data_IF_789458447527
#
_entry.id   IF_789458447527
#
_cell.length_a   1.000
_cell.length_b   1.000
_cell.length_c   1.000
_cell.angle_alpha   90.00
_cell.angle_beta   90.00
_cell.angle_gamma   90.00
#
_symmetry.space_group_name_H-M   'P 1'
#
loop_
_entity.id
_entity.type
_entity.pdbx_description
1 polymer ?
#
# COMPACT_ATOMS: atom_id res chain seq x y z
N UNK A 1 -7.00 -21.81 89.87
CA UNK A 1 -8.31 -22.08 90.99
C UNK A 1 -9.50 -22.81 90.75
N UNK A 2 -9.28 -24.51 90.94
CA UNK A 2 -10.06 -25.29 91.81
C UNK A 2 -11.11 -24.87 90.90
N UNK A 3 -12.42 -26.35 90.62
CA UNK A 3 -12.54 -27.62 91.26
C UNK A 3 -13.10 -28.37 90.58
N UNK A 4 -13.18 -30.13 90.48
CA UNK A 4 -13.54 -31.28 90.46
C UNK A 4 -14.54 -31.36 90.38
N UNK A 5 -15.08 -32.27 89.67
CA UNK A 5 -16.44 -33.15 89.96
C UNK A 5 -16.65 -34.32 89.05
N UNK A 6 -16.30 -35.31 89.42
CA UNK A 6 -16.17 -36.66 89.23
C UNK A 6 -17.87 -37.01 89.28
N UNK A 7 -18.59 -38.10 88.73
CA UNK A 7 -18.80 -39.34 88.63
C UNK A 7 -19.93 -40.27 87.70
N UNK A 8 -18.99 -40.82 87.20
CA UNK A 8 -19.53 -42.31 86.76
C UNK A 8 -21.38 -42.54 86.53
N UNK A 9 -21.77 -43.46 85.36
CA UNK A 9 -22.29 -44.67 85.20
C UNK A 9 -22.15 -45.48 83.72
N UNK A 10 -21.50 -46.19 83.37
CA UNK A 10 -21.94 -47.72 82.42
C UNK A 10 -23.29 -47.45 82.06
N UNK A 11 -23.35 -47.93 80.78
CA UNK A 11 -23.67 -49.23 80.30
C UNK A 11 -23.64 -49.52 78.59
N UNK A 12 -22.36 -50.28 78.03
CA UNK A 12 -22.40 -51.43 76.78
C UNK A 12 -24.04 -50.69 76.12
N UNK A 13 -23.53 -50.50 74.53
CA UNK A 13 -23.53 -51.85 73.33
C UNK A 13 -23.17 -51.13 72.27
N UNK A 14 -22.65 -52.28 71.38
CA UNK A 14 -22.65 -52.69 70.47
C UNK A 14 -22.38 -51.63 69.12
N UNK A 15 -21.36 -52.08 68.75
CA UNK A 15 -20.98 -52.01 67.32
C UNK A 15 -21.77 -51.24 65.97
N UNK A 16 -21.51 -50.57 65.43
CA UNK A 16 -21.84 -50.95 63.95
C UNK A 16 -20.65 -49.98 63.12
N UNK A 17 -19.61 -50.82 62.56
CA UNK A 17 -18.55 -50.72 61.74
C UNK A 17 -19.08 -51.22 60.23
N UNK A 18 -19.44 -49.34 59.82
CA UNK A 18 -19.79 -49.81 58.09
C UNK A 18 -19.67 -48.28 57.23
N UNK A 19 -19.64 -47.24 57.79
CA UNK A 19 -20.03 -45.64 57.38
C UNK A 19 -19.18 -45.17 57.09
N UNK A 20 -17.71 -44.78 57.64
CA UNK A 20 -16.78 -44.29 57.24
C UNK A 20 -15.93 -44.14 56.20
N UNK A 21 -15.97 -45.42 55.67
CA UNK A 21 -15.13 -45.25 54.18
C UNK A 21 -15.89 -44.94 52.63
N UNK A 22 -17.08 -45.09 53.17
CA UNK A 22 -18.14 -44.33 51.75
C UNK A 22 -18.75 -43.21 51.45
N UNK A 23 -18.25 -42.20 52.94
CA UNK A 23 -18.19 -40.79 52.98
C UNK A 23 -17.03 -40.47 52.44
N UNK A 24 -15.72 -40.82 53.41
CA UNK A 24 -14.60 -40.51 52.73
C UNK A 24 -14.36 -40.42 51.00
N UNK A 25 -14.45 -41.76 50.78
CA UNK A 25 -14.43 -42.31 48.97
C UNK A 25 -15.28 -41.44 48.49
N UNK A 26 -16.87 -40.94 48.56
CA UNK A 26 -17.57 -40.18 47.90
C UNK A 26 -16.79 -38.40 48.04
N UNK A 27 -16.57 -38.11 49.31
CA UNK A 27 -15.70 -36.85 49.29
C UNK A 27 -14.60 -36.68 48.17
N UNK A 28 -13.32 -37.58 48.59
CA UNK A 28 -12.48 -37.62 47.51
C UNK A 28 -12.61 -37.79 45.79
N UNK A 29 -13.38 -38.60 46.00
CA UNK A 29 -14.18 -38.51 44.33
C UNK A 29 -14.86 -37.26 43.75
N UNK A 30 -15.59 -36.35 44.62
CA UNK A 30 -15.88 -35.08 44.61
C UNK A 30 -14.93 -33.88 44.07
N UNK A 31 -13.87 -34.13 45.08
CA UNK A 31 -12.75 -33.12 45.26
C UNK A 31 -11.59 -33.44 43.85
N UNK A 32 -11.46 -35.03 43.30
CA UNK A 32 -10.57 -35.21 41.95
C UNK A 32 -11.55 -34.44 40.84
N UNK A 33 -13.15 -34.93 41.44
CA UNK A 33 -13.43 -34.27 39.84
C UNK A 33 -13.54 -32.90 39.69
N UNK A 34 -13.75 -31.97 40.69
CA UNK A 34 -13.51 -30.28 40.37
C UNK A 34 -12.32 -30.04 40.38
N UNK A 35 -10.77 -30.92 40.75
CA UNK A 35 -9.93 -30.42 40.16
C UNK A 35 -9.33 -31.06 38.88
N UNK A 36 -10.28 -31.96 38.14
CA UNK A 36 -10.06 -32.53 36.92
C UNK A 36 -11.00 -31.41 36.01
N UNK A 37 -11.75 -30.78 36.82
CA UNK A 37 -12.70 -29.44 35.74
C UNK A 37 -12.45 -28.73 36.04
N UNK A 38 -11.66 -28.15 36.93
CA UNK A 38 -10.63 -26.86 37.11
C UNK A 38 -9.34 -26.98 36.10
N UNK A 39 -8.55 -28.23 35.91
CA UNK A 39 -7.63 -28.35 34.80
C UNK A 39 -8.12 -28.00 33.30
N UNK A 40 -9.39 -28.55 33.10
CA UNK A 40 -9.96 -28.55 31.97
C UNK A 40 -10.09 -27.40 31.38
N UNK A 41 -10.86 -26.67 32.22
CA UNK A 41 -11.16 -25.04 32.03
C UNK A 41 -10.13 -24.14 31.68
N UNK A 42 -9.02 -24.18 32.55
CA UNK A 42 -7.57 -23.83 32.59
C UNK A 42 -7.42 -24.22 31.10
N UNK A 43 -7.05 -25.46 30.45
CA UNK A 43 -6.64 -25.28 29.50
C UNK A 43 -7.49 -24.89 28.21
N UNK A 44 -8.54 -25.17 28.28
CA UNK A 44 -9.11 -24.40 27.14
C UNK A 44 -9.04 -22.96 27.18
N UNK A 45 -9.02 -22.01 28.34
CA UNK A 45 -8.50 -20.65 28.54
C UNK A 45 -7.42 -20.87 27.95
N UNK A 46 -6.57 -21.18 27.97
CA UNK A 46 -5.26 -21.28 27.61
C UNK A 46 -5.19 -21.44 25.57
N UNK A 47 -5.52 -22.21 25.34
CA UNK A 47 -6.12 -22.61 24.17
C UNK A 47 -6.67 -21.49 23.58
N UNK A 48 -7.90 -20.46 23.95
CA UNK A 48 -8.83 -19.47 24.08
C UNK A 48 -7.32 -18.59 23.16
N UNK A 49 -7.05 -17.80 24.37
CA UNK A 49 -5.73 -17.25 24.50
C UNK A 49 -4.64 -17.71 23.55
N UNK A 50 -4.28 -18.78 23.51
CA UNK A 50 -2.82 -18.92 22.37
C UNK A 50 -3.96 -18.47 21.12
N UNK A 51 -5.49 -18.80 20.70
CA UNK A 51 -5.90 -18.99 19.60
C UNK A 51 -6.06 -17.08 19.47
N UNK A 52 -6.68 -16.07 19.90
CA UNK A 52 -6.36 -14.88 20.38
C UNK A 52 -5.25 -14.60 19.69
N UNK A 53 -3.88 -14.91 20.44
CA UNK A 53 -2.91 -14.49 19.88
C UNK A 53 -1.93 -15.34 18.50
N UNK A 54 -2.52 -15.87 17.94
CA UNK A 54 -2.55 -16.21 16.41
C UNK A 54 -3.30 -15.39 15.57
N UNK A 55 -4.49 -15.26 15.99
CA UNK A 55 -4.97 -14.41 15.37
C UNK A 55 -4.47 -13.39 15.22
N UNK A 56 -4.62 -12.26 16.40
CA UNK A 56 -3.65 -11.21 16.64
C UNK A 56 -2.41 -10.85 15.83
N UNK A 57 -1.53 -11.83 15.83
CA UNK A 57 -0.36 -12.24 14.91
C UNK A 57 -0.38 -12.26 13.80
N UNK A 58 -1.62 -12.74 12.92
CA UNK A 58 -2.04 -12.85 11.57
C UNK A 58 -2.47 -11.37 11.33
N UNK A 59 -2.82 -10.93 11.51
CA UNK A 59 -3.51 -9.46 11.61
C UNK A 59 -2.83 -7.96 11.84
N UNK A 60 -1.57 -8.44 12.20
CA UNK A 60 -0.26 -7.34 12.14
C UNK A 60 -0.09 -7.18 11.02
N UNK A 61 -0.61 -5.70 10.82
CA UNK A 61 -0.29 -5.27 8.93
C UNK A 61 1.54 -5.77 9.10
N UNK A 62 2.05 -5.81 8.18
CA UNK A 62 3.26 -6.43 8.03
C UNK A 62 4.18 -4.68 8.00
N UNK A 63 4.75 -4.49 8.96
CA UNK A 63 5.45 -2.66 9.53
C UNK A 63 5.74 -2.48 7.88
N UNK A 64 5.84 -1.30 7.53
CA UNK A 64 6.84 -0.40 6.40
C UNK A 64 8.06 -1.07 6.10
N UNK A 65 8.40 -1.57 4.95
CA UNK A 65 9.44 -2.07 4.82
C UNK A 65 11.10 -1.60 4.77
N UNK A 66 11.72 -1.05 5.17
CA UNK A 66 12.81 -0.38 5.36
C UNK A 66 12.98 0.84 3.81
N UNK A 67 12.99 2.25 3.94
CA UNK A 67 13.09 2.98 3.21
C UNK A 67 14.23 3.21 2.74
N UNK A 68 15.04 2.74 2.18
CA UNK A 68 16.40 3.47 1.80
C UNK A 68 16.65 4.98 1.53
N UNK A 69 17.49 5.57 1.75
CA UNK A 69 17.70 7.00 1.44
C UNK A 69 18.27 7.11 -0.52
N UNK A 70 18.94 5.64 -0.23
CA UNK A 70 20.02 5.47 -2.05
C UNK A 70 19.29 4.46 -2.44
N UNK A 71 19.09 4.59 -4.05
CA UNK A 71 18.92 2.97 -4.31
C UNK A 71 19.89 2.62 -4.73
N UNK A 72 19.55 0.79 -3.95
CA UNK A 72 20.99 0.07 -4.22
C UNK A 72 21.81 -0.30 -5.38
N UNK A 73 22.50 -0.65 -5.94
CA UNK A 73 23.36 -0.37 -7.33
C UNK A 73 22.92 -1.83 -7.68
N UNK A 74 22.17 -2.87 -7.44
CA UNK A 74 22.41 -3.90 -7.97
C UNK A 74 20.69 -4.22 -8.18
N UNK A 75 20.04 -3.02 -8.04
CA UNK A 75 18.95 -2.75 -8.68
C UNK A 75 18.62 -2.20 -10.05
N UNK A 76 20.10 -1.47 -10.76
CA UNK A 76 20.23 -0.92 -11.99
C UNK A 76 21.00 -1.57 -12.62
N UNK A 77 21.20 -3.07 -12.52
CA UNK A 77 21.60 -4.04 -13.46
C UNK A 77 20.41 -4.58 -14.44
N UNK A 78 20.44 -4.84 -15.69
CA UNK A 78 19.75 -5.57 -16.33
C UNK A 78 19.43 -6.95 -15.65
N UNK A 79 17.88 -7.46 -15.82
CA UNK A 79 18.06 -9.02 -15.62
C UNK A 79 17.57 -9.88 -16.76
N UNK A 80 18.53 -10.61 -17.01
CA UNK A 80 18.30 -11.55 -18.11
C UNK A 80 16.64 -11.99 -17.82
N UNK A 81 16.29 -12.15 -18.90
CA UNK A 81 14.44 -12.65 -19.60
C UNK A 81 13.37 -11.94 -18.05
N UNK A 82 13.67 -10.50 -18.62
CA UNK A 82 12.77 -9.75 -17.55
C UNK A 82 11.68 -9.50 -18.23
N UNK A 83 10.77 -8.87 -17.62
CA UNK A 83 9.47 -8.80 -18.60
C UNK A 83 9.62 -7.73 -19.82
N UNK A 84 8.98 -7.46 -20.89
CA UNK A 84 8.31 -7.50 -21.60
C UNK A 84 7.55 -5.80 -21.56
N UNK A 85 8.00 -4.84 -23.16
CA UNK A 85 7.56 -3.79 -22.94
C UNK A 85 6.67 -3.56 -23.92
N UNK A 86 5.82 -3.10 -24.24
CA UNK A 86 4.79 -3.32 -25.59
C UNK A 86 4.78 -1.28 -25.84
N UNK A 87 4.67 -0.98 -26.85
CA UNK A 87 4.36 0.26 -27.65
C UNK A 87 2.57 0.26 -27.49
N UNK A 88 1.86 1.00 -27.03
CA UNK A 88 0.31 1.15 -27.15
C UNK A 88 -0.09 2.34 -28.05
N UNK A 89 -0.92 2.35 -28.59
CA UNK A 89 -1.95 3.94 -28.91
C UNK A 89 -3.48 3.06 -28.66
N UNK A 90 -3.99 3.95 -27.42
CA UNK A 90 -5.56 3.95 -27.40
C UNK A 90 -6.15 4.71 -27.92
N UNK A 91 -7.36 4.97 -27.99
CA UNK A 91 -8.40 6.08 -28.39
C UNK A 91 -8.35 6.91 -27.12
N UNK A 92 -8.63 8.40 -27.28
CA UNK A 92 -9.02 9.05 -26.34
C UNK A 92 -9.51 10.49 -27.03
N UNK A 93 -9.42 11.45 -25.79
CA UNK A 93 -9.92 13.08 -27.00
C UNK A 93 -9.17 13.77 -26.19
N UNK A 94 -8.83 14.77 -27.26
CA UNK A 94 -8.57 16.54 -26.75
C UNK A 94 -8.88 17.28 -25.40
N UNK A 95 -8.64 16.59 -24.50
CA UNK A 95 -9.56 17.39 -23.05
C UNK A 95 -9.07 18.58 -22.68
N UNK A 96 -7.95 18.78 -23.02
CA UNK A 96 -7.19 20.10 -22.99
C UNK A 96 -7.73 20.93 -23.65
N UNK A 97 -8.33 20.74 -25.10
CA UNK A 97 -8.45 21.53 -26.38
C UNK A 97 -9.82 21.38 -26.70
N UNK A 98 -10.30 20.52 -28.20
CA UNK A 98 -11.69 21.17 -28.86
C UNK A 98 -12.33 19.73 -28.47
N UNK A 99 -11.97 18.64 -27.50
CA UNK A 99 -12.60 17.66 -27.11
C UNK A 99 -13.17 16.39 -28.50
N UNK A 100 -12.10 16.87 -29.77
CA UNK A 100 -12.03 16.00 -30.45
C UNK A 100 -11.43 14.40 -30.45
N UNK A 101 -11.61 13.46 -31.01
CA UNK A 101 -11.57 12.36 -31.03
C UNK A 101 -10.22 12.25 -31.53
N UNK A 102 -8.88 12.13 -30.81
CA UNK A 102 -7.22 11.33 -30.72
C UNK A 102 -6.97 9.99 -30.60
N UNK A 103 -5.89 10.04 -30.80
CA UNK A 103 -5.28 8.63 -30.51
C UNK A 103 -3.90 9.16 -29.57
N UNK A 104 -3.64 8.25 -28.18
CA UNK A 104 -2.78 8.53 -27.59
C UNK A 104 -1.64 7.71 -27.05
N UNK A 105 -0.47 7.93 -27.71
CA UNK A 105 0.43 6.69 -27.09
C UNK A 105 0.68 6.46 -25.70
N UNK A 106 1.00 5.06 -25.04
CA UNK A 106 1.50 4.68 -23.84
C UNK A 106 2.52 3.78 -24.34
N UNK A 107 3.17 3.20 -23.46
CA UNK A 107 4.29 2.06 -23.15
C UNK A 107 3.75 1.32 -21.75
N UNK A 108 3.34 -0.30 -22.22
CA UNK A 108 3.22 -0.70 -21.22
C UNK A 108 3.98 -1.60 -21.01
N UNK A 109 4.44 -2.06 -19.41
CA UNK A 109 5.17 -3.27 -19.26
C UNK A 109 4.15 -4.65 -18.67
N UNK A 110 4.78 -5.72 -18.86
CA UNK A 110 3.91 -7.14 -18.40
C UNK A 110 5.31 -7.69 -18.04
N UNK A 111 5.09 -8.45 -16.59
CA UNK A 111 6.25 -8.71 -15.98
C UNK A 111 6.50 -10.04 -16.88
N UNK A 112 7.63 -10.54 -16.72
CA UNK A 112 8.23 -11.37 -16.77
C UNK A 112 6.67 -13.18 -16.12
N UNK A 113 6.85 -13.60 -17.65
CA UNK A 113 5.74 -14.87 -17.06
C UNK A 113 4.45 -14.59 -17.15
N UNK A 114 3.80 -12.74 -17.73
CA UNK A 114 2.96 -12.38 -17.96
C UNK A 114 2.07 -13.60 -18.81
N UNK A 115 0.65 -13.58 -18.20
CA UNK A 115 -0.15 -14.92 -18.68
C UNK A 115 -1.46 -13.99 -18.57
N UNK A 116 -2.27 -13.96 -20.00
CA UNK A 116 -4.25 -14.05 -19.65
C UNK A 116 -4.95 -14.41 -18.85
N UNK A 117 -4.42 -15.87 -18.43
CA UNK A 117 -4.98 -16.61 -17.51
C UNK A 117 -4.76 -15.96 -15.72
N UNK A 118 -3.89 -15.10 -16.08
CA UNK A 118 -4.09 -14.57 -14.10
C UNK A 118 -4.19 -13.20 -14.51
N UNK A 119 -4.44 -12.57 -13.15
CA UNK A 119 -4.91 -11.78 -12.70
C UNK A 119 -3.55 -10.54 -12.02
N UNK A 120 -3.14 -9.28 -12.57
CA UNK A 120 -2.45 -8.23 -11.73
C UNK A 120 -2.83 -6.95 -11.45
N UNK A 121 -2.01 -6.35 -10.24
CA UNK A 121 -2.42 -5.11 -10.21
C UNK A 121 -2.07 -3.86 -11.13
N UNK A 122 -1.89 -3.03 -11.30
CA UNK A 122 -1.91 -1.99 -12.26
C UNK A 122 -1.84 -1.08 -11.82
N UNK A 123 -0.17 -0.30 -12.02
CA UNK A 123 0.69 0.97 -11.98
C UNK A 123 0.07 1.79 -13.37
N UNK A 124 -0.61 3.45 -13.10
CA UNK A 124 -0.04 4.08 -13.91
C UNK A 124 1.07 4.96 -13.67
N UNK A 125 2.04 4.77 -14.46
CA UNK A 125 3.33 5.58 -14.00
C UNK A 125 3.59 6.99 -15.06
N UNK A 126 3.46 8.32 -14.34
CA UNK A 126 3.25 9.59 -14.82
C UNK A 126 4.64 10.18 -15.00
N UNK A 127 4.85 10.42 -16.06
CA UNK A 127 5.90 11.52 -16.69
C UNK A 127 6.45 12.93 -16.11
N UNK A 128 7.23 13.71 -16.14
CA UNK A 128 7.44 14.85 -15.87
C UNK A 128 7.34 16.23 -17.28
N UNK A 129 7.56 17.30 -16.89
CA UNK A 129 7.29 18.54 -18.10
C UNK A 129 8.15 18.37 -19.26
N UNK A 130 8.85 17.74 -19.38
CA UNK A 130 10.03 17.60 -20.02
C UNK A 130 10.32 16.15 -20.80
N UNK A 131 9.25 15.50 -20.53
CA UNK A 131 9.26 14.33 -21.00
C UNK A 131 7.85 13.54 -21.36
N UNK A 132 7.70 12.07 -22.18
CA UNK A 132 6.83 11.76 -22.53
C UNK A 132 6.39 10.11 -22.03
N UNK A 133 5.80 9.24 -22.64
CA UNK A 133 5.42 7.94 -21.90
C UNK A 133 7.03 7.33 -21.91
N UNK A 134 8.21 7.83 -22.84
CA UNK A 134 9.15 6.74 -22.88
C UNK A 134 10.39 7.47 -21.22
N UNK A 135 10.51 8.06 -20.48
CA UNK A 135 10.73 9.28 -19.84
C UNK A 135 11.43 8.00 -18.68
N UNK A 136 10.36 7.24 -18.34
CA UNK A 136 11.21 6.22 -16.94
C UNK A 136 12.04 4.90 -17.45
N UNK A 137 12.48 5.18 -18.67
CA UNK A 137 13.74 4.69 -19.33
C UNK A 137 13.24 2.60 -19.61
N UNK A 138 11.91 2.28 -19.59
CA UNK A 138 11.92 1.35 -20.04
C UNK A 138 12.10 0.50 -21.08
N UNK A 139 11.63 1.44 -22.38
CA UNK A 139 12.63 1.01 -23.55
C UNK A 139 13.96 1.15 -23.85
N UNK A 140 14.42 2.31 -23.43
CA UNK A 140 15.83 2.58 -23.45
C UNK A 140 16.82 3.31 -22.38
N UNK A 141 17.61 2.71 -21.81
CA UNK A 141 18.46 3.68 -21.06
C UNK A 141 18.68 5.62 -21.04
N UNK A 142 18.48 6.12 -20.16
CA UNK A 142 19.19 6.23 -18.71
C UNK A 142 18.90 5.73 -17.71
N UNK A 143 17.24 6.35 -17.85
CA UNK A 143 16.41 6.19 -16.56
C UNK A 143 16.17 4.73 -15.72
N UNK A 144 16.46 3.74 -16.18
CA UNK A 144 17.08 2.12 -15.45
C UNK A 144 14.87 1.93 -14.94
N UNK A 145 14.14 2.07 -15.22
CA UNK A 145 12.83 2.25 -14.35
C UNK A 145 12.84 0.72 -14.66
N UNK A 146 13.19 -0.34 -15.99
CA UNK A 146 12.60 -0.98 -16.17
C UNK A 146 13.53 -2.39 -15.36
N UNK A 147 14.86 -2.00 -15.47
CA UNK A 147 15.86 -2.43 -14.49
C UNK A 147 15.24 -3.24 -13.13
N UNK A 148 14.71 -1.91 -12.49
CA UNK A 148 14.72 -2.04 -11.08
C UNK A 148 13.36 -2.41 -11.04
N UNK A 149 12.45 -2.54 -11.58
CA UNK A 149 11.29 -3.33 -11.68
C UNK A 149 11.02 -4.86 -11.94
N UNK A 150 12.16 -4.97 -12.95
CA UNK A 150 13.06 -6.35 -13.15
C UNK A 150 13.08 -6.88 -11.84
N UNK A 151 14.00 -6.27 -11.29
CA UNK A 151 14.93 -6.98 -10.01
C UNK A 151 14.17 -7.06 -8.72
N UNK A 152 13.33 -6.07 -8.58
CA UNK A 152 12.48 -6.46 -7.25
C UNK A 152 11.48 -7.48 -7.64
N UNK A 153 11.18 -7.85 -8.58
CA UNK A 153 10.17 -9.33 -9.43
C UNK A 153 10.67 -10.19 -9.13
N UNK A 154 12.20 -9.96 -9.69
CA UNK A 154 12.99 -11.37 -9.79
C UNK A 154 13.51 -11.73 -8.06
N UNK A 155 13.59 -11.14 -7.47
CA UNK A 155 13.96 -11.30 -6.03
C UNK A 155 12.62 -11.53 -5.27
N UNK A 156 11.49 -11.54 -5.80
CA UNK A 156 10.16 -11.80 -4.96
C UNK A 156 10.01 -10.89 -3.81
N UNK A 157 10.42 -9.19 -4.03
CA UNK A 157 10.35 -8.34 -3.19
C UNK A 157 8.65 -7.74 -3.41
N UNK A 158 8.73 -7.73 -4.64
CA UNK A 158 6.85 -7.04 -5.06
C UNK A 158 6.62 -8.42 -5.91
N UNK A 159 5.13 -8.35 -6.02
CA UNK A 159 4.47 -9.12 -6.41
C UNK A 159 4.21 -8.57 -8.04
N UNK A 160 4.20 -9.74 -9.33
CA UNK A 160 4.33 -9.25 -10.82
C UNK A 160 3.37 -8.60 -10.70
N UNK A 161 2.91 -7.47 -11.77
CA UNK A 161 2.31 -5.96 -11.75
C UNK A 161 2.61 -5.88 -13.20
N UNK A 162 1.84 -5.09 -13.94
CA UNK A 162 1.14 -4.26 -14.98
C UNK A 162 1.79 -2.85 -15.03
N UNK A 163 2.47 -2.39 -15.36
CA UNK A 163 2.71 -0.69 -15.53
C UNK A 163 2.66 -0.18 -16.69
N UNK A 164 1.22 0.87 -16.67
CA UNK A 164 1.13 1.62 -17.76
C UNK A 164 2.18 2.88 -17.49
N UNK A 165 2.33 3.75 -18.82
CA UNK A 165 2.96 4.53 -18.63
C UNK A 165 2.63 5.42 -19.67
N UNK A 166 1.19 6.36 -19.02
CA UNK A 166 0.63 7.13 -20.95
C UNK A 166 1.82 8.44 -20.68
N UNK A 167 1.38 9.24 -21.79
CA UNK A 167 1.34 10.30 -21.88
C UNK A 167 0.46 11.42 -21.15
N UNK A 168 1.10 12.23 -20.19
CA UNK A 168 0.24 13.01 -19.39
C UNK A 168 -0.24 13.91 -19.36
N UNK A 169 -0.21 14.41 -20.80
CA UNK A 169 -0.78 15.53 -21.58
C UNK A 169 -1.67 15.09 -22.46
N UNK A 170 -3.39 15.64 -21.56
CA UNK A 170 -4.54 15.28 -22.40
C UNK A 170 -4.85 16.37 -23.58
N UNK A 171 -3.92 16.01 -24.49
CA UNK A 171 -4.40 17.17 -25.81
C UNK A 171 -3.98 15.92 -26.71
N UNK A 172 -4.09 16.59 -28.48
CA UNK A 172 -3.62 16.05 -29.76
C UNK A 172 -2.67 16.57 -29.61
N UNK A 173 -1.71 17.16 -28.77
CA UNK A 173 -0.37 17.88 -29.13
C UNK A 173 0.55 17.16 -28.09
N UNK A 174 0.16 16.21 -27.65
CA UNK A 174 0.64 15.39 -25.92
C UNK A 174 2.45 15.32 -26.67
N UNK A 175 2.54 14.82 -27.65
CA UNK A 175 4.18 14.60 -28.20
C UNK A 175 4.95 15.96 -27.57
N UNK A 176 4.36 17.39 -28.13
CA UNK A 176 5.17 18.51 -27.45
C UNK A 176 5.50 18.93 -26.19
N UNK A 177 6.68 18.56 -26.10
CA UNK A 177 7.03 18.87 -24.72
C UNK A 177 7.35 20.24 -24.15
N UNK A 178 7.24 21.27 -25.36
CA UNK A 178 7.54 22.41 -24.55
C UNK A 178 6.72 22.82 -23.35
N UNK A 179 7.20 24.07 -22.23
CA UNK A 179 6.28 24.26 -21.46
C UNK A 179 5.00 24.42 -21.36
N UNK A 180 4.98 25.48 -22.71
CA UNK A 180 3.61 26.34 -22.90
C UNK A 180 2.52 25.03 -22.77
N UNK A 181 2.63 23.96 -23.29
CA UNK A 181 1.73 22.60 -23.23
C UNK A 181 1.35 22.04 -21.80
N UNK A 182 2.37 22.65 -21.45
CA UNK A 182 2.42 22.18 -19.31
C UNK A 182 0.87 22.13 -19.00
N UNK A 183 -0.26 22.85 -19.44
CA UNK A 183 -1.18 22.88 -18.80
C UNK A 183 -2.38 21.82 -19.51
N UNK A 184 -2.40 20.92 -20.45
CA UNK A 184 -2.50 19.84 -20.81
C UNK A 184 -2.55 18.68 -19.48
N UNK A 185 -1.47 19.31 -19.14
CA UNK A 185 -1.51 17.63 -17.86
C UNK A 185 -2.34 17.83 -16.75
N UNK A 186 -3.25 18.91 -16.38
CA UNK A 186 -4.44 19.01 -15.64
C UNK A 186 -5.57 18.76 -15.54
N UNK A 187 -5.58 17.97 -17.30
CA UNK A 187 -6.76 17.06 -18.11
C UNK A 187 -6.80 15.88 -17.64
N UNK A 188 -6.01 15.64 -17.37
CA UNK A 188 -5.71 14.04 -17.52
C UNK A 188 -6.24 13.08 -16.39
N UNK A 189 -7.49 13.89 -15.41
CA UNK A 189 -8.31 12.93 -15.04
C UNK A 189 -9.33 12.26 -15.60
N UNK A 190 -10.15 13.13 -16.57
CA UNK A 190 -10.85 12.87 -17.72
C UNK A 190 -10.70 11.64 -18.34
N UNK A 191 -8.99 11.84 -18.79
CA UNK A 191 -8.40 10.86 -20.04
C UNK A 191 -8.24 9.68 -19.17
N UNK A 192 -7.73 9.05 -17.38
CA UNK A 192 -7.74 8.41 -17.19
C UNK A 192 -8.91 7.35 -16.93
N UNK A 193 -10.27 8.40 -16.17
CA UNK A 193 -11.91 7.65 -16.13
C UNK A 193 -12.31 7.55 -17.37
N UNK A 194 -12.41 7.78 -18.11
CA UNK A 194 -13.07 7.59 -19.80
C UNK A 194 -12.24 6.83 -20.45
N UNK A 195 -10.91 7.07 -20.58
CA UNK A 195 -10.68 6.21 -21.96
C UNK A 195 -9.05 5.41 -21.23
N UNK A 196 -8.01 5.84 -20.73
CA UNK A 196 -7.31 4.69 -20.57
C UNK A 196 -7.57 3.36 -19.70
N UNK A 197 -8.04 4.14 -18.28
CA UNK A 197 -8.52 2.42 -17.43
C UNK A 197 -9.48 1.38 -18.11
N UNK A 198 -10.24 1.94 -18.71
CA UNK A 198 -11.48 1.30 -19.57
C UNK A 198 -10.53 0.45 -20.08
N UNK A 199 -9.57 1.25 -21.33
CA UNK A 199 -8.85 0.57 -22.36
C UNK A 199 -7.90 -0.63 -22.03
N UNK A 200 -6.79 -0.35 -20.79
CA UNK A 200 -6.30 -1.25 -19.60
C UNK A 200 -6.64 -2.67 -19.50
N UNK A 201 -8.11 -2.15 -18.97
CA UNK A 201 -9.25 -3.57 -18.23
C UNK A 201 -10.11 -4.66 -19.50
N UNK A 202 -9.93 -3.63 -20.24
CA UNK A 202 -10.24 -4.70 -21.80
C UNK A 202 -9.03 -5.61 -22.48
N UNK A 203 -7.79 -4.87 -22.25
CA UNK A 203 -6.57 -5.37 -23.43
C UNK A 203 -5.33 -6.11 -22.71
N UNK A 204 -5.81 -6.28 -21.19
CA UNK A 204 -4.59 -6.16 -20.36
C UNK A 204 -5.47 -7.49 -18.84
N UNK A 205 -4.63 -8.76 -18.33
CA UNK A 205 -5.30 -8.99 -17.58
C UNK A 205 -4.86 -8.12 -16.13
N UNK A 206 -5.63 -6.99 -15.51
CA UNK A 206 -6.13 -6.68 -14.52
C UNK A 206 -6.83 -7.21 -13.74
N UNK A 207 -6.44 -6.47 -12.53
CA UNK A 207 -7.91 -6.84 -11.67
C UNK A 207 -9.20 -5.91 -11.92
N UNK A 208 -9.44 -5.01 -12.21
CA UNK A 208 -10.16 -4.20 -12.97
C UNK A 208 -10.53 -3.13 -11.82
N UNK A 209 -10.13 -3.50 -10.57
CA UNK A 209 -10.56 -2.83 -9.63
C UNK A 209 -9.43 -2.20 -8.58
N UNK A 210 -10.32 -0.95 -7.71
CA UNK A 210 -9.53 0.05 -6.97
C UNK A 210 -8.30 -0.38 -6.29
N UNK A 211 -8.72 -1.12 -5.61
CA UNK A 211 -7.61 -2.03 -4.82
C UNK A 211 -6.54 -2.04 -5.12
N UNK A 212 -6.54 -2.43 -6.81
CA UNK A 212 -5.10 -3.48 -7.53
C UNK A 212 -4.74 -2.34 -8.30
N UNK A 213 -5.36 -1.10 -8.08
CA UNK A 213 -5.11 0.22 -8.75
C UNK A 213 -4.01 1.21 -8.19
N UNK A 214 -3.09 1.59 -8.47
CA UNK A 214 -1.85 2.50 -7.91
C UNK A 214 -1.48 3.80 -9.06
N UNK A 215 -1.42 4.78 -8.59
CA UNK A 215 -0.62 5.89 -9.69
C UNK A 215 0.44 6.55 -8.72
N UNK A 216 1.52 6.36 -9.62
CA UNK A 216 2.72 7.17 -9.09
C UNK A 216 3.27 8.45 -10.52
N UNK A 217 3.82 9.01 -9.86
CA UNK A 217 4.93 9.93 -11.19
C UNK A 217 5.85 10.79 -10.56
N UNK A 218 6.52 11.34 -11.40
CA UNK A 218 7.98 12.36 -11.45
C UNK A 218 7.29 13.88 -11.58
N UNK A 219 7.84 14.99 -11.13
CA UNK A 219 8.03 16.21 -11.50
C UNK A 219 5.88 16.54 -11.72
N UNK A 220 6.12 16.62 -12.46
CA UNK A 220 4.32 16.99 -13.31
C UNK A 220 3.87 15.56 -12.99
N UNK A 221 4.44 14.63 -13.46
CA UNK A 221 3.48 13.14 -12.77
C UNK A 221 3.23 13.29 -11.05
N UNK A 222 4.26 13.82 -10.41
CA UNK A 222 3.81 13.76 -9.27
C UNK A 222 2.67 14.96 -8.83
N UNK A 223 2.73 15.62 -9.44
CA UNK A 223 1.56 16.87 -9.32
C UNK A 223 0.15 16.09 -9.54
N UNK A 224 0.19 15.29 -10.86
CA UNK A 224 -0.88 14.67 -11.48
C UNK A 224 -1.15 13.31 -10.31
N UNK A 225 -0.36 12.83 -9.28
CA UNK A 225 -0.51 12.01 -8.30
C UNK A 225 -1.34 12.46 -7.38
N UNK A 226 -0.60 13.39 -7.05
CA UNK A 226 -1.22 14.86 -5.80
C UNK A 226 -2.98 15.20 -6.41
N UNK A 227 -2.57 15.60 -7.04
CA UNK A 227 -3.78 16.61 -7.94
C UNK A 227 -4.91 16.06 -8.33
N UNK A 228 -4.72 14.81 -9.23
CA UNK A 228 -5.47 14.13 -9.70
C UNK A 228 -5.47 12.67 -9.03
N UNK A 229 -4.53 11.99 -9.11
CA UNK A 229 -4.69 10.43 -8.48
C UNK A 229 -5.52 10.62 -7.21
N UNK A 230 -4.53 11.27 -5.86
CA UNK A 230 -5.22 11.31 -4.74
C UNK A 230 -6.88 12.28 -4.68
N UNK A 231 -6.86 13.34 -5.14
CA UNK A 231 -7.67 14.09 -5.03
C UNK A 231 -8.63 13.96 -5.84
N UNK A 232 -9.15 14.08 -7.36
CA UNK A 232 -9.83 14.05 -7.91
C UNK A 232 -10.38 12.47 -8.58
N UNK A 233 -9.47 11.25 -8.87
CA UNK A 233 -9.86 10.35 -8.89
C UNK A 233 -9.32 8.89 -7.95
N UNK A 234 -10.05 9.23 -6.32
CA UNK A 234 -9.39 8.24 -5.55
C UNK A 234 -10.65 7.20 -5.64
N UNK A 235 -11.61 7.14 -6.11
CA UNK A 235 -12.46 6.30 -6.75
C UNK A 235 -11.89 5.18 -7.75
N UNK A 236 -11.06 5.67 -8.48
CA UNK A 236 -10.46 4.93 -9.52
C UNK A 236 -8.88 4.30 -8.64
N UNK A 237 -7.79 5.16 -7.33
CA UNK A 237 -7.09 4.27 -7.24
C UNK A 237 -6.76 4.27 -5.69
N UNK A 238 -6.25 3.08 -4.89
CA UNK A 238 -6.19 2.98 -3.76
C UNK A 238 -5.01 3.87 -3.24
N UNK A 239 -3.51 3.68 -4.03
CA UNK A 239 -2.45 3.51 -3.82
C UNK A 239 -1.64 4.92 -4.32
N UNK A 240 -0.53 5.88 -3.69
CA UNK A 240 -0.23 7.17 -4.49
C UNK A 240 1.54 7.06 -4.56
N UNK A 241 1.96 7.36 -5.65
CA UNK A 241 3.74 7.55 -4.99
C UNK A 241 4.05 8.89 -5.90
N UNK A 242 4.12 9.88 -4.82
CA UNK A 242 4.70 11.47 -5.51
C UNK A 242 6.16 11.67 -5.43
N UNK A 243 7.00 12.12 -6.30
CA UNK A 243 8.33 11.87 -6.16
C UNK A 243 8.54 13.23 -7.08
N UNK A 244 9.35 13.94 -6.18
CA UNK A 244 9.70 15.57 -6.45
C UNK A 244 8.71 16.18 -7.28
N UNK A 245 7.57 16.23 -6.45
CA UNK A 245 6.03 16.97 -7.11
C UNK A 245 6.39 18.08 -7.80
N UNK A 246 5.57 18.42 -8.70
CA UNK A 246 6.29 19.85 -9.61
C UNK A 246 5.35 20.93 -8.29
N UNK A 247 5.78 22.38 -8.84
CA UNK A 247 5.21 23.69 -7.87
C UNK A 247 3.55 24.26 -8.00
N UNK A 248 2.95 23.37 -8.66
CA UNK A 248 1.57 23.07 -8.75
C UNK A 248 1.01 22.06 -8.12
N UNK A 249 1.36 21.77 -6.94
CA UNK A 249 1.08 20.24 -6.34
C UNK A 249 -0.19 20.96 -5.20
N UNK A 250 -1.08 20.53 -5.01
CA UNK A 250 -1.57 21.02 -3.77
C UNK A 250 -1.01 21.16 -2.06
N UNK A 251 -1.27 22.16 -1.47
CA UNK A 251 -0.70 22.43 -0.50
C UNK A 251 -1.62 20.95 0.67
N UNK A 252 -0.97 20.80 1.50
CA UNK A 252 -1.74 19.62 2.43
C UNK A 252 -2.81 20.24 3.25
N UNK A 253 -3.13 21.33 3.59
CA UNK A 253 -4.77 21.55 3.69
C UNK A 253 -5.62 21.70 2.74
N UNK A 254 -5.40 22.03 1.38
CA UNK A 254 -5.73 21.65 0.29
C UNK A 254 -6.46 20.24 -0.11
N UNK A 255 -5.21 19.66 -0.22
CA UNK A 255 -5.21 17.89 -0.50
C UNK A 255 -5.91 17.67 0.83
N UNK A 256 -6.19 17.61 1.95
CA UNK A 256 -6.99 17.52 3.08
C UNK A 256 -8.32 17.58 2.95
N UNK A 257 -8.69 18.55 2.20
CA UNK A 257 -10.17 19.98 1.76
C UNK A 257 -10.67 18.29 0.77
N UNK A 258 -10.02 18.09 -0.31
CA UNK A 258 -10.33 17.33 -1.53
C UNK A 258 -10.34 15.65 -1.14
N UNK A 259 -9.42 15.16 -0.45
CA UNK A 259 -9.72 13.81 0.10
C UNK A 259 -10.81 13.51 0.56
N UNK A 260 -11.19 14.30 1.67
CA UNK A 260 -12.22 14.40 2.77
C UNK A 260 -13.96 14.50 1.21
N UNK A 261 -13.29 14.61 0.30
CA UNK A 261 -14.77 14.54 -0.73
C UNK A 261 -15.19 12.41 -1.08
N UNK A 262 -14.37 12.06 -0.62
CA UNK A 262 -14.32 10.74 -0.99
C UNK A 262 -13.99 9.85 0.34
N UNK A 263 -14.36 9.98 1.22
CA UNK A 263 -14.73 9.21 2.72
C UNK A 263 -15.17 7.62 2.54
N UNK A 264 -15.68 7.98 1.64
CA UNK A 264 -16.11 6.21 1.36
C UNK A 264 -14.61 5.52 0.65
N UNK A 265 -13.69 6.02 0.39
CA UNK A 265 -12.99 5.51 -0.30
C UNK A 265 -11.62 5.50 0.67
N UNK A 266 -11.37 4.28 1.28
CA UNK A 266 -9.99 4.41 2.11
C UNK A 266 -8.54 4.37 1.16
N UNK A 267 -7.72 4.96 1.40
CA UNK A 267 -6.48 5.50 1.24
C UNK A 267 -5.55 4.05 1.66
N UNK A 268 -5.49 2.89 0.72
CA UNK A 268 -4.35 2.69 1.38
C UNK A 268 -2.85 2.57 1.54
N UNK A 269 -2.56 3.76 0.86
CA UNK A 269 -1.06 4.24 1.13
C UNK A 269 -0.71 5.39 0.02
N UNK A 270 -0.15 6.45 0.79
CA UNK A 270 0.32 7.65 0.24
C UNK A 270 2.02 8.03 0.76
N UNK A 271 2.30 7.96 -0.70
CA UNK A 271 4.39 8.11 -0.41
C UNK A 271 4.66 9.10 -1.03
N UNK A 272 4.94 10.15 -0.68
CA UNK A 272 6.07 11.24 -1.04
C UNK A 272 6.93 11.37 -0.86
N UNK A 273 7.92 11.77 -1.81
CA UNK A 273 9.78 11.98 -1.61
C UNK A 273 9.68 12.92 -2.45
N UNK A 274 10.89 13.72 -1.98
CA UNK A 274 11.48 15.08 -2.74
C UNK A 274 12.96 14.34 -1.98
N UNK A 275 14.05 15.33 -3.07
CA UNK A 275 15.64 15.53 -2.57
C UNK A 275 15.79 16.62 -1.93
N UNK A 276 16.49 17.21 -1.09
CA UNK A 276 16.27 17.98 0.05
C UNK A 276 17.60 19.44 -0.90
N UNK A 277 18.28 18.96 -1.87
CA UNK A 277 19.04 19.83 -2.83
C UNK A 277 17.93 20.17 -3.95
N UNK A 278 16.75 19.70 -3.95
CA UNK A 278 16.03 19.76 -5.14
C UNK A 278 15.09 21.09 -5.24
N UNK A 279 16.05 22.37 -6.06
CA UNK A 279 15.31 23.35 -5.98
C UNK A 279 14.17 23.59 -6.90
N UNK A 280 13.78 23.04 -7.96
CA UNK A 280 12.20 23.03 -8.06
C UNK A 280 11.30 22.89 -8.00
N UNK A 281 11.45 21.53 -6.83
CA UNK A 281 10.17 21.18 -6.43
C UNK A 281 9.98 20.76 -4.88
N UNK A 282 11.43 20.62 -4.20
CA UNK A 282 11.21 20.75 -2.84
C UNK A 282 10.03 21.40 -1.68
N UNK A 283 9.63 22.53 -2.17
CA UNK A 283 8.90 23.72 -1.81
C UNK A 283 8.08 23.34 -1.63
N UNK A 284 7.37 22.74 -2.99
CA UNK A 284 5.78 22.38 -3.39
C UNK A 284 5.76 21.26 -2.72
N UNK A 285 6.56 20.65 -2.84
CA UNK A 285 6.41 18.77 -2.23
C UNK A 285 6.53 18.94 -0.69
N UNK A 286 6.96 19.44 0.07
CA UNK A 286 7.06 19.83 1.41
C UNK A 286 6.07 20.18 2.09
N UNK A 287 4.68 21.14 1.37
CA UNK A 287 4.09 21.93 1.50
C UNK A 287 3.16 20.96 1.37
N UNK A 288 2.86 20.06 0.21
CA UNK A 288 2.22 19.24 0.08
C UNK A 288 1.41 18.05 1.45
N UNK A 289 2.95 17.55 2.23
CA UNK A 289 3.35 16.21 2.60
C UNK A 289 3.50 17.08 4.21
N UNK A 290 4.29 18.00 4.74
CA UNK A 290 4.46 18.63 5.97
C UNK A 290 3.29 18.93 6.20
N UNK A 291 2.71 18.19 7.88
CA UNK A 291 1.74 18.88 8.45
C UNK A 291 0.19 18.24 8.15
N UNK A 292 0.57 17.53 6.55
CA UNK A 292 -1.03 16.47 5.96
C UNK A 292 -1.93 16.21 7.27
N UNK A 293 -0.98 15.36 8.34
CA UNK A 293 -1.67 14.73 9.29
C UNK A 293 -2.70 15.77 10.24
N UNK A 294 -2.21 16.38 10.55
CA UNK A 294 -3.21 17.87 10.96
C UNK A 294 -3.95 18.23 10.69
N UNK A 295 -4.00 17.93 9.59
CA UNK A 295 -5.68 18.41 8.44
C UNK A 295 -6.59 17.19 7.74
N UNK A 296 -6.08 15.94 8.18
CA UNK A 296 -7.14 15.05 7.91
C UNK A 296 -6.71 14.02 9.07
N UNK A 297 -7.92 12.83 8.89
CA UNK A 297 -7.96 11.28 9.81
C UNK A 297 -7.88 10.63 8.28
N UNK A 298 -7.65 10.87 7.09
CA UNK A 298 -8.41 9.55 6.14
C UNK A 298 -6.30 9.13 6.18
N UNK A 299 -5.78 9.83 6.31
CA UNK A 299 -4.06 9.51 6.47
C UNK A 299 -3.60 9.67 7.68
N UNK A 300 -2.54 8.53 8.21
CA UNK A 300 -2.09 8.35 9.55
C UNK A 300 -0.68 8.16 9.15
N UNK A 301 0.23 7.69 10.60
CA UNK A 301 1.10 7.59 10.23
C UNK A 301 2.07 5.93 9.83
N UNK A 302 0.62 5.22 9.47
CA UNK A 302 0.15 3.88 9.12
C UNK A 302 -0.06 3.70 7.58
N UNK A 303 -0.48 4.71 7.08
CA UNK A 303 -0.84 4.63 5.56
C UNK A 303 -0.46 6.37 4.82
N UNK A 304 0.70 7.22 5.30
CA UNK A 304 0.93 8.00 5.13
C UNK A 304 2.60 7.98 4.93
N UNK A 305 3.89 8.44 3.87
CA UNK A 305 5.28 8.35 4.37
C UNK A 305 5.56 9.99 3.41
N UNK A 306 6.12 10.45 4.34
CA UNK A 306 6.68 11.73 3.53
C UNK A 306 8.32 11.50 4.15
N UNK A 307 9.12 11.10 3.08
CA UNK A 307 10.58 11.21 2.76
C UNK A 307 11.24 12.02 2.56
N UNK A 308 12.38 12.65 3.17
CA UNK A 308 13.73 13.56 2.75
C UNK A 308 14.80 12.68 2.62
N UNK A 309 15.61 12.64 1.56
CA UNK A 309 16.83 12.27 1.06
C UNK A 309 18.17 13.55 0.87
N UNK A 310 19.11 13.03 0.32
CA UNK A 310 19.92 14.28 -0.55
C UNK A 310 19.56 14.20 -1.79
N UNK A 311 19.67 14.76 -2.29
CA UNK A 311 19.64 14.63 -3.95
C UNK A 311 18.61 15.66 -4.52
N UNK A 312 18.68 15.82 -5.72
CA UNK A 312 18.48 17.06 -6.38
C UNK A 312 17.07 16.41 -7.43
N UNK A 313 16.59 17.33 -8.47
CA UNK A 313 14.85 16.98 -9.66
C UNK A 313 16.04 16.23 -10.27
N UNK A 314 16.04 15.05 -10.33
CA UNK A 314 16.45 14.04 -11.31
C UNK A 314 16.63 12.65 -10.95
N UNK A 315 17.01 11.71 -11.79
CA UNK A 315 16.47 9.66 -11.59
C UNK A 315 17.31 9.50 -10.59
N UNK A 316 17.90 9.81 -9.45
CA UNK A 316 18.22 9.54 -8.56
C UNK A 316 17.29 9.61 -7.14
N UNK A 317 16.34 10.68 -7.43
CA UNK A 317 15.81 10.38 -6.39
C UNK A 317 14.51 9.80 -7.06
N UNK A 318 13.64 9.87 -8.44
CA UNK A 318 12.85 9.31 -8.83
C UNK A 318 12.78 7.49 -8.91
N UNK A 319 14.01 7.28 -9.24
CA UNK A 319 14.26 5.94 -9.18
C UNK A 319 14.10 5.74 -7.83
N UNK A 320 14.82 6.25 -6.69
CA UNK A 320 14.71 6.11 -5.49
C UNK A 320 12.96 6.12 -4.98
N UNK A 321 12.50 7.02 -5.61
CA UNK A 321 10.77 7.10 -5.10
C UNK A 321 10.25 5.52 -5.63
N UNK A 322 10.45 5.46 -7.32
CA UNK A 322 9.74 4.07 -7.42
C UNK A 322 10.13 2.97 -7.14
N UNK A 323 11.26 2.87 -6.32
CA UNK A 323 12.00 1.62 -5.96
C UNK A 323 10.99 1.14 -4.44
N UNK A 324 10.91 2.60 -3.61
CA UNK A 324 10.28 2.50 -2.37
C UNK A 324 8.89 2.23 -2.56
N UNK A 325 8.19 3.16 -3.27
CA UNK A 325 6.78 2.96 -3.27
C UNK A 325 6.49 1.53 -3.62
N UNK A 326 7.10 1.18 -4.75
CA UNK A 326 6.77 -0.65 -5.18
C UNK A 326 7.21 -1.58 -3.91
N UNK A 327 7.75 -1.42 -3.24
CA UNK A 327 8.33 -2.26 -1.81
C UNK A 327 6.96 -1.74 -0.63
N UNK A 328 6.50 -0.56 -0.97
CA UNK A 328 5.06 -0.19 -0.03
C UNK A 328 4.02 -1.28 -0.18
N UNK A 329 3.54 -1.30 -1.81
CA UNK A 329 2.43 -1.84 -2.15
C UNK A 329 2.53 -3.25 -1.83
N UNK A 330 3.98 -3.79 -1.54
CA UNK A 330 4.35 -5.27 -0.95
C UNK A 330 4.10 -6.40 -1.76
N UNK A 331 4.41 -7.42 -1.19
CA UNK A 331 4.15 -8.70 -1.88
C UNK A 331 2.26 -9.67 -1.33
#
# INVERSE_FOLDING_TARGET
MLIFGDIHHRNNCLLSSGDGRHIVKSAAETVLSKEVLLMKLFLILFLLVCLLCLTAAAFAEPGLPDLPEKLPMEYRKSVQDGGLVQRIEYPSKDYYGDRAEITKPALVYLPAGYSEENQYDLLVLCHGVGGTEREWGFLSNPSMGKNLVDNLIAKGEIRPLIIVMPNGRSTKDCGNTDWRNMQAFYSFGQEIHNDLLPWMDEHYATYGDRDHRYMAGLSMGGMQTINIGLCECMDLFSAFGAFSAAPTSYPAAKVAAEIKKFDAYPIRYFYNLCGTGDSIAYASASAAAKDLLKYTDQLTEANFHWQECPGDHNFDIWNLGLFNFLRILGK
#
